data_IF_529233683350
#
_entry.id   IF_529233683350
#
_cell.length_a   1.000
_cell.length_b   1.000
_cell.length_c   1.000
_cell.angle_alpha   90.00
_cell.angle_beta   90.00
_cell.angle_gamma   90.00
#
_symmetry.space_group_name_H-M   'P 1'
#
loop_
_entity.id
_entity.type
_entity.pdbx_description
1 polymer ?
#
# COMPACT_ATOMS: atom_id res chain seq x y z
N UNK A 1 -28.68 -7.81 -33.14
CA UNK A 1 -27.58 -7.61 -32.70
C UNK A 1 -27.04 -8.38 -31.26
N UNK A 2 -25.96 -9.21 -31.69
CA UNK A 2 -25.52 -9.57 -31.11
C UNK A 2 -24.05 -8.96 -30.68
N UNK A 3 -23.49 -8.92 -29.74
CA UNK A 3 -22.59 -8.22 -28.79
C UNK A 3 -21.36 -8.42 -28.97
N UNK A 4 -20.26 -9.09 -29.96
CA UNK A 4 -19.15 -9.70 -30.20
C UNK A 4 -18.43 -9.69 -28.52
N UNK A 5 -17.96 -10.35 -27.53
CA UNK A 5 -16.74 -9.84 -26.93
C UNK A 5 -15.35 -9.65 -27.45
N UNK A 6 -14.89 -8.36 -27.14
CA UNK A 6 -13.84 -7.59 -27.39
C UNK A 6 -13.00 -9.10 -27.04
N UNK A 7 -12.16 -9.33 -28.56
CA UNK A 7 -10.87 -10.55 -28.16
C UNK A 7 -9.98 -9.19 -27.65
N UNK A 8 -8.96 -9.92 -27.49
CA UNK A 8 -7.68 -9.70 -27.25
C UNK A 8 -7.54 -8.33 -26.15
N UNK A 9 -7.26 -8.80 -24.84
CA UNK A 9 -6.56 -8.49 -23.59
C UNK A 9 -4.90 -8.98 -23.94
N UNK A 10 -4.40 -8.53 -25.26
CA UNK A 10 -3.02 -8.16 -24.84
C UNK A 10 -2.78 -7.38 -23.71
N UNK A 11 -1.86 -8.20 -22.96
CA UNK A 11 -1.29 -8.12 -21.68
C UNK A 11 -0.71 -6.37 -22.19
N UNK A 12 -1.40 -5.09 -21.23
CA UNK A 12 -0.88 -4.05 -21.26
C UNK A 12 0.91 -3.92 -21.10
N UNK A 13 1.56 -3.56 -22.53
CA UNK A 13 2.44 -3.43 -22.38
C UNK A 13 3.05 -2.88 -21.38
N UNK A 14 4.21 -3.78 -20.42
CA UNK A 14 4.96 -3.33 -19.27
C UNK A 14 4.96 -2.00 -19.57
N UNK A 15 4.97 -1.00 -19.25
CA UNK A 15 5.23 0.33 -19.48
C UNK A 15 7.08 0.59 -18.98
N UNK A 16 8.28 0.11 -19.56
CA UNK A 16 9.19 -0.38 -18.90
C UNK A 16 9.71 1.66 -19.53
N UNK A 17 9.03 2.71 -19.56
CA UNK A 17 9.08 3.91 -19.41
C UNK A 17 9.49 4.42 -18.01
N UNK A 18 9.36 3.70 -16.84
CA UNK A 18 9.96 3.68 -15.36
C UNK A 18 11.15 2.37 -15.37
N UNK A 19 11.75 1.88 -16.17
CA UNK A 19 12.73 1.25 -16.00
C UNK A 19 13.97 1.78 -15.29
N UNK A 20 14.28 2.58 -15.17
CA UNK A 20 15.52 3.81 -15.34
C UNK A 20 14.98 4.88 -13.45
N UNK A 21 14.04 4.78 -13.37
CA UNK A 21 12.64 5.57 -12.11
C UNK A 21 13.84 5.28 -10.86
N UNK A 22 14.40 6.02 -10.03
CA UNK A 22 14.85 6.04 -8.81
C UNK A 22 13.61 6.47 -8.08
N UNK A 23 13.78 5.64 -6.91
CA UNK A 23 13.37 5.74 -5.76
C UNK A 23 14.05 6.71 -4.51
N UNK A 24 13.33 7.83 -4.42
CA UNK A 24 14.01 8.99 -3.64
C UNK A 24 12.69 9.24 -2.31
N UNK A 25 13.91 9.58 -0.46
CA UNK A 25 13.48 9.65 0.54
C UNK A 25 12.12 11.29 -0.11
N UNK A 26 11.43 10.79 0.44
CA UNK A 26 10.35 12.48 0.21
C UNK A 26 10.73 13.32 1.18
N UNK A 27 10.79 14.35 0.34
CA UNK A 27 11.16 15.78 0.97
C UNK A 27 10.03 16.81 1.26
N UNK A 28 9.22 16.63 1.98
CA UNK A 28 8.02 16.96 2.25
C UNK A 28 8.03 17.97 3.87
N UNK A 29 8.28 19.36 3.53
CA UNK A 29 9.03 20.37 4.63
C UNK A 29 7.90 20.73 5.29
N UNK A 30 6.66 20.21 5.74
CA UNK A 30 5.36 20.03 6.64
C UNK A 30 5.49 18.90 7.15
N UNK A 31 5.97 17.55 7.18
CA UNK A 31 5.62 16.49 7.83
C UNK A 31 7.15 15.38 7.66
N UNK A 32 7.30 14.88 8.80
CA UNK A 32 8.60 14.06 8.76
C UNK A 32 8.72 13.00 8.28
N UNK A 33 9.19 12.12 6.87
CA UNK A 33 8.73 11.74 5.95
C UNK A 33 9.34 10.39 6.29
N UNK A 34 10.61 9.93 7.69
CA UNK A 34 11.21 8.94 8.06
C UNK A 34 11.34 8.98 9.38
N UNK A 35 10.33 8.31 10.37
CA UNK A 35 10.89 7.71 11.64
C UNK A 35 11.24 6.30 12.04
N UNK A 36 11.96 5.87 12.97
CA UNK A 36 12.27 4.44 13.51
C UNK A 36 11.83 3.96 14.45
N UNK A 37 11.27 2.96 14.50
CA UNK A 37 10.72 2.68 15.43
C UNK A 37 11.33 2.27 16.21
N UNK A 38 11.15 2.40 18.36
CA UNK A 38 11.60 2.25 19.38
C UNK A 38 11.67 0.44 19.10
N UNK A 39 12.90 -0.27 18.90
CA UNK A 39 12.94 -1.69 19.41
C UNK A 39 12.42 -2.26 20.11
N UNK A 40 11.39 -1.84 20.96
CA UNK A 40 10.28 -2.76 21.67
C UNK A 40 9.11 -2.43 21.05
N UNK A 41 9.00 -1.91 19.78
CA UNK A 41 8.02 -1.71 19.35
C UNK A 41 7.60 -3.02 18.34
N UNK A 42 6.41 -3.49 18.30
CA UNK A 42 6.55 -5.10 17.56
C UNK A 42 5.01 -4.67 16.38
N UNK A 43 5.50 -3.62 15.32
CA UNK A 43 4.93 -3.46 14.67
C UNK A 43 5.59 -4.25 13.59
N UNK A 44 4.18 -4.51 12.43
CA UNK A 44 4.44 -5.05 11.25
C UNK A 44 3.32 -5.12 9.92
N UNK A 45 4.23 -4.56 8.63
CA UNK A 45 3.59 -4.20 7.35
C UNK A 45 3.34 -6.02 6.90
N UNK A 46 2.07 -6.06 6.37
CA UNK A 46 1.12 -7.42 5.49
C UNK A 46 0.61 -6.31 4.23
N UNK A 47 1.12 -7.21 3.22
CA UNK A 47 0.44 -6.77 2.04
C UNK A 47 0.46 -7.96 0.80
N UNK A 48 -0.26 -7.64 0.05
CA UNK A 48 -0.22 -8.84 -0.82
C UNK A 48 -0.14 -7.92 -2.68
N UNK A 49 0.34 -8.42 -3.42
CA UNK A 49 1.19 -9.32 -3.44
C UNK A 49 2.70 -9.20 -2.55
N UNK A 50 3.27 -10.84 -2.07
CA UNK A 50 4.69 -10.63 -1.57
C UNK A 50 5.99 -9.82 -2.03
N UNK A 51 5.99 -8.47 -2.01
CA UNK A 51 7.25 -8.23 -3.05
C UNK A 51 8.65 -8.25 -1.61
N UNK A 52 9.76 -8.52 -2.73
CA UNK A 52 11.00 -8.75 -2.32
C UNK A 52 11.63 -7.68 -1.74
N UNK A 53 12.12 -7.15 -0.89
CA UNK A 53 12.74 -6.27 0.08
C UNK A 53 13.90 -5.80 -1.02
N UNK A 54 13.77 -4.39 -1.12
CA UNK A 54 15.18 -4.07 -2.06
C UNK A 54 14.88 -2.12 -1.45
N UNK A 55 15.71 -1.23 -2.75
CA UNK A 55 15.79 0.12 -2.74
C UNK A 55 14.12 0.77 -3.17
N UNK A 56 13.17 0.12 -3.02
CA UNK A 56 11.52 0.13 -3.62
C UNK A 56 10.76 0.09 -2.66
N UNK A 57 9.78 0.94 -2.51
CA UNK A 57 9.05 1.20 -1.03
C UNK A 57 7.64 -0.04 -1.22
N UNK A 58 7.67 -0.75 -0.39
CA UNK A 58 6.85 -1.38 -0.07
C UNK A 58 5.05 -1.23 -0.41
N UNK A 59 4.65 0.12 -0.20
CA UNK A 59 3.25 0.59 -0.47
C UNK A 59 3.81 1.86 -1.40
N UNK A 60 3.26 1.82 -2.25
CA UNK A 60 2.60 2.49 -3.51
C UNK A 60 1.55 3.90 -3.73
N UNK A 61 1.53 4.90 -3.61
CA UNK A 61 0.68 6.38 -3.49
C UNK A 61 0.31 6.44 -4.95
N UNK A 62 -0.92 6.55 -5.98
CA UNK A 62 -0.84 6.16 -7.12
C UNK A 62 -1.56 7.75 -7.72
N UNK A 63 -1.41 8.85 -7.98
CA UNK A 63 -1.98 10.32 -8.51
C UNK A 63 -3.49 10.37 -8.49
N UNK A 64 -4.10 9.40 -8.94
CA UNK A 64 -4.95 9.18 -9.33
C UNK A 64 -6.32 8.81 -7.63
N UNK A 65 -5.14 8.87 -6.45
CA UNK A 65 -5.75 8.57 -5.19
C UNK A 65 -5.83 6.73 -4.60
N UNK A 66 -5.31 6.30 -5.54
CA UNK A 66 -5.32 4.35 -5.58
C UNK A 66 -3.71 4.50 -4.78
N UNK A 67 -4.23 3.02 -4.02
CA UNK A 67 -3.20 2.59 -3.39
C UNK A 67 -2.43 1.48 -3.27
N UNK A 68 -1.14 0.78 -3.01
CA UNK A 68 -1.10 -0.39 -2.82
C UNK A 68 -2.05 -1.19 -1.37
N UNK A 69 -3.10 -1.83 -1.56
CA UNK A 69 -3.83 -2.25 -0.27
C UNK A 69 -2.50 -2.89 0.45
N UNK A 70 -2.75 -2.59 1.92
CA UNK A 70 -1.85 -3.09 3.32
C UNK A 70 -2.38 -2.98 4.38
N UNK A 71 -2.31 -3.76 5.41
CA UNK A 71 -2.38 -3.78 6.70
C UNK A 71 -0.99 -3.40 7.35
N UNK A 72 -1.17 -2.00 8.42
CA UNK A 72 -0.03 -2.29 9.26
C UNK A 72 -0.50 -2.27 10.77
N UNK A 73 0.43 -3.42 11.60
CA UNK A 73 0.10 -3.40 12.62
C UNK A 73 1.23 -2.60 13.22
N UNK A 74 0.71 -1.98 14.57
CA UNK A 74 1.37 -0.87 15.21
C UNK A 74 2.16 -2.07 16.86
N UNK A 75 1.03 -2.44 17.21
CA UNK A 75 1.22 -3.98 18.72
C UNK A 75 0.06 -4.92 18.05
N UNK A 76 -0.33 -5.64 19.24
CA UNK A 76 -1.01 -6.73 19.03
C UNK A 76 -2.73 -6.57 18.85
N UNK A 77 -2.65 -5.08 19.49
CA UNK A 77 -4.31 -4.98 19.45
C UNK A 77 -4.88 -3.54 18.75
N UNK A 78 -3.33 -2.84 18.04
CA UNK A 78 -3.57 -1.90 17.29
C UNK A 78 -3.08 -1.91 15.89
N UNK A 79 -4.42 -2.10 14.98
CA UNK A 79 -3.71 -1.60 13.67
C UNK A 79 -4.34 -0.89 12.72
N UNK A 80 -4.08 -0.81 11.73
CA UNK A 80 -4.94 0.01 10.41
C UNK A 80 -4.53 -0.89 9.40
N UNK A 81 -5.80 -0.96 8.75
CA UNK A 81 -6.32 -1.73 7.80
C UNK A 81 -6.67 -0.34 6.31
N UNK A 82 -5.61 -0.72 5.12
CA UNK A 82 -6.16 0.36 3.97
C UNK A 82 -6.46 -0.32 2.90
N UNK A 83 -7.30 0.05 2.29
CA UNK A 83 -7.75 -0.27 0.81
C UNK A 83 -7.59 -0.32 -0.47
N UNK A 84 -7.67 -0.52 -2.07
CA UNK A 84 -7.18 -0.06 -2.72
C UNK A 84 -7.48 1.40 -3.46
N UNK A 85 -7.95 2.18 -2.73
CA UNK A 85 -9.27 3.65 -2.71
C UNK A 85 -8.92 4.54 -1.37
N UNK A 86 -7.45 3.44 -0.99
CA UNK A 86 -7.28 4.96 0.31
C UNK A 86 -8.17 5.09 1.24
N UNK A 87 -9.10 4.34 1.28
CA UNK A 87 -9.96 4.28 2.53
C UNK A 87 -8.84 3.20 3.51
N UNK A 88 -8.99 4.51 4.97
CA UNK A 88 -8.40 3.68 5.91
C UNK A 88 -9.12 3.13 7.15
N UNK A 89 -9.40 2.10 7.40
CA UNK A 89 -9.92 2.02 8.91
C UNK A 89 -8.94 1.43 10.11
N UNK A 90 -9.10 1.72 10.95
CA UNK A 90 -8.28 1.82 12.47
C UNK A 90 -9.34 0.53 13.23
N UNK A 91 -8.49 -0.16 13.43
CA UNK A 91 -8.85 -1.43 14.35
C UNK A 91 -8.62 -1.76 15.60
N UNK A 92 -8.88 -1.89 16.88
CA UNK A 92 -8.54 -1.89 18.05
C UNK A 92 -9.25 -2.91 18.25
N UNK A 93 -8.24 -4.07 18.77
CA UNK A 93 -8.77 -5.59 19.68
C UNK A 93 -9.60 -5.05 20.67
N UNK A 94 -10.91 -5.71 20.93
CA UNK A 94 -12.08 -5.63 22.04
C UNK A 94 -12.86 -4.52 21.17
N UNK A 95 -13.04 -4.09 20.64
CA UNK A 95 -13.97 -3.17 19.82
C UNK A 95 -14.67 -3.75 18.75
N UNK A 96 -15.34 -4.97 19.92
CA UNK A 96 -16.74 -5.34 18.70
C UNK A 96 -17.95 -4.28 18.88
N UNK A 97 -17.96 -3.62 17.94
CA UNK A 97 -19.90 -3.52 17.91
C UNK A 97 -20.44 -4.52 17.25
N UNK A 98 -20.84 -4.90 18.51
CA UNK A 98 -22.21 -5.31 18.11
C UNK A 98 -23.01 -4.47 17.55
N UNK A 99 -23.61 -4.43 16.53
CA UNK A 99 -24.78 -3.80 15.94
C UNK A 99 -25.09 -4.82 14.81
#
# INVERSE_FOLDING_TARGET
>A
MRLQPADDSTPAETDDRWGNAQWLPLQAGRVTTAETLPRAADAALSRRPAWTPGEQPDVLIFPGGEVTPFQLRIDAATGINVDARATASRWRRGSSHEA
#
